data_IF_351285208374
#
_entry.id   IF_351285208374
#
_cell.length_a   1.000
_cell.length_b   1.000
_cell.length_c   1.000
_cell.angle_alpha   90.00
_cell.angle_beta   90.00
_cell.angle_gamma   90.00
#
_symmetry.space_group_name_H-M   'P 1'
#
loop_
_entity.id
_entity.type
_entity.pdbx_description
1 polymer ?
#
# COMPACT_ATOMS: atom_id res chain seq x y z
N UNK A 1 -2.69 -7.02 46.09
CA UNK A 1 -2.26 -8.82 45.26
C UNK A 1 -3.16 -9.77 45.53
N UNK A 2 -4.63 -9.24 46.46
CA UNK A 2 -5.42 -10.06 46.62
C UNK A 2 -7.18 -10.12 46.11
N UNK A 3 -6.89 -9.11 45.11
CA UNK A 3 -8.51 -8.24 44.19
C UNK A 3 -8.86 -9.48 43.25
N UNK A 4 -7.37 -10.27 42.41
CA UNK A 4 -7.75 -11.21 41.05
C UNK A 4 -8.12 -12.12 41.49
N UNK A 5 -7.87 -12.70 42.51
CA UNK A 5 -8.11 -14.57 42.73
C UNK A 5 -9.80 -14.79 42.81
N UNK A 6 -10.51 -13.83 42.72
CA UNK A 6 -12.07 -13.80 43.19
C UNK A 6 -12.72 -13.68 41.66
N UNK A 7 -11.84 -13.63 40.65
CA UNK A 7 -12.82 -13.41 39.11
C UNK A 7 -12.98 -14.58 38.82
N UNK A 8 -12.51 -15.59 38.96
CA UNK A 8 -12.56 -16.76 38.33
C UNK A 8 -13.57 -17.47 38.66
N UNK A 9 -13.89 -17.20 40.23
CA UNK A 9 -14.92 -18.42 41.14
C UNK A 9 -16.21 -17.71 40.87
N UNK A 10 -16.94 -16.27 40.35
CA UNK A 10 -17.74 -15.27 39.99
C UNK A 10 -17.85 -16.07 38.31
N UNK A 11 -17.12 -16.57 37.65
CA UNK A 11 -17.22 -17.05 36.04
C UNK A 11 -18.05 -18.51 36.45
N UNK A 12 -17.67 -19.15 36.74
CA UNK A 12 -17.97 -20.78 37.57
C UNK A 12 -19.19 -20.70 37.98
N UNK A 13 -19.61 -19.93 39.47
CA UNK A 13 -20.88 -20.11 40.06
C UNK A 13 -21.81 -19.84 39.17
N UNK A 14 -21.39 -18.61 38.32
CA UNK A 14 -22.86 -18.51 37.07
C UNK A 14 -23.21 -19.30 35.88
N UNK A 15 -22.41 -20.08 35.83
CA UNK A 15 -22.80 -21.14 34.59
C UNK A 15 -23.74 -22.26 34.88
N UNK A 16 -23.85 -22.38 36.69
CA UNK A 16 -24.82 -23.28 36.69
C UNK A 16 -26.10 -23.23 37.36
N UNK A 17 -26.73 -21.50 36.61
CA UNK A 17 -28.19 -21.16 36.83
C UNK A 17 -28.70 -20.09 35.66
N UNK A 18 -28.36 -20.64 34.74
CA UNK A 18 -29.35 -19.98 33.75
C UNK A 18 -30.46 -21.12 33.06
N UNK A 19 -31.40 -21.45 33.27
CA UNK A 19 -32.37 -22.35 32.30
C UNK A 19 -32.70 -21.12 31.50
N UNK A 20 -32.74 -21.72 30.59
CA UNK A 20 -33.06 -21.96 29.42
C UNK A 20 -34.16 -20.77 28.63
N UNK A 21 -35.23 -20.59 29.49
CA UNK A 21 -36.20 -20.23 29.25
C UNK A 21 -36.71 -18.82 29.27
N UNK A 22 -35.59 -17.80 30.44
CA UNK A 22 -35.99 -16.27 30.49
C UNK A 22 -34.79 -15.67 29.87
N UNK A 23 -34.12 -15.79 28.81
CA UNK A 23 -32.91 -15.33 27.95
C UNK A 23 -33.13 -14.99 27.03
N UNK A 24 -34.49 -15.15 26.15
CA UNK A 24 -35.27 -14.50 25.04
C UNK A 24 -34.66 -12.81 24.46
N UNK A 25 -35.45 -12.57 25.44
CA UNK A 25 -35.48 -10.93 25.62
C UNK A 25 -34.49 -10.12 26.21
N UNK A 26 -33.77 -10.36 27.25
CA UNK A 26 -32.82 -9.33 27.83
C UNK A 26 -31.94 -10.00 27.37
N UNK A 27 -31.52 -10.57 26.27
CA UNK A 27 -29.82 -11.30 25.78
C UNK A 27 -29.45 -11.04 24.94
N UNK A 28 -30.13 -9.78 24.33
CA UNK A 28 -30.00 -9.14 22.86
C UNK A 28 -28.70 -8.11 23.16
N UNK A 29 -29.26 -7.40 24.36
CA UNK A 29 -27.68 -6.34 25.02
C UNK A 29 -26.72 -6.77 25.98
N UNK A 30 -26.72 -8.04 26.43
CA UNK A 30 -25.44 -8.58 27.07
C UNK A 30 -24.43 -9.51 25.81
N UNK A 31 -25.31 -9.77 25.06
CA UNK A 31 -24.34 -10.88 23.60
C UNK A 31 -23.90 -9.58 23.04
N UNK A 32 -24.13 -8.48 22.81
CA UNK A 32 -23.64 -7.27 21.97
C UNK A 32 -22.55 -7.24 22.83
N UNK A 33 -22.68 -6.76 24.11
CA UNK A 33 -21.04 -6.26 25.09
C UNK A 33 -20.33 -7.55 25.24
N UNK A 34 -20.78 -8.64 25.13
CA UNK A 34 -19.86 -9.79 25.19
C UNK A 34 -18.76 -9.97 23.66
N UNK A 35 -19.90 -10.07 22.70
CA UNK A 35 -19.31 -9.78 21.25
C UNK A 35 -18.43 -8.60 21.49
N UNK A 36 -18.59 -7.43 21.43
CA UNK A 36 -17.70 -6.44 21.54
C UNK A 36 -16.50 -6.43 22.43
N UNK A 37 -16.13 -7.32 23.68
CA UNK A 37 -15.42 -7.01 24.31
C UNK A 37 -14.53 -8.33 23.62
N UNK A 38 -15.10 -9.24 23.57
CA UNK A 38 -14.35 -10.15 22.15
C UNK A 38 -13.50 -9.80 21.22
N UNK A 39 -14.41 -9.12 20.47
CA UNK A 39 -13.12 -8.13 19.46
C UNK A 39 -12.44 -7.36 19.74
N UNK A 40 -12.75 -6.48 20.48
CA UNK A 40 -11.71 -5.86 20.98
C UNK A 40 -10.43 -6.05 21.29
N UNK A 41 -10.42 -7.44 22.80
CA UNK A 41 -9.30 -7.99 22.81
C UNK A 41 -8.59 -8.71 21.56
N UNK A 42 -9.14 -8.96 21.05
CA UNK A 42 -8.43 -9.93 19.65
C UNK A 42 -7.80 -8.91 19.31
N UNK A 43 -8.39 -7.53 18.55
CA UNK A 43 -7.63 -6.06 17.93
C UNK A 43 -6.17 -5.64 18.84
N UNK A 44 -6.72 -5.69 19.74
CA UNK A 44 -5.78 -5.39 21.44
C UNK A 44 -4.05 -6.49 21.33
N UNK A 45 -4.64 -7.55 20.84
CA UNK A 45 -4.11 -8.47 21.01
C UNK A 45 -2.55 -8.79 19.82
N UNK A 46 -3.21 -8.22 18.63
CA UNK A 46 -2.37 -8.57 17.15
C UNK A 46 -1.05 -7.25 17.89
N UNK A 47 -0.26 -7.57 18.35
CA UNK A 47 1.34 -7.05 17.99
C UNK A 47 1.93 -6.99 17.08
N UNK A 48 1.10 -6.95 15.73
CA UNK A 48 1.83 -6.78 14.33
C UNK A 48 2.19 -5.30 14.31
N UNK A 49 3.45 -5.54 14.05
CA UNK A 49 4.79 -3.77 13.79
C UNK A 49 4.36 -3.81 12.38
N UNK A 50 2.66 -2.74 12.09
CA UNK A 50 2.25 -2.76 11.26
C UNK A 50 3.73 -1.82 10.25
N UNK A 51 4.08 -0.90 10.32
CA UNK A 51 5.24 -0.33 9.90
C UNK A 51 6.53 -0.89 9.16
N UNK A 52 6.80 -1.95 9.88
CA UNK A 52 7.72 -3.16 9.22
C UNK A 52 6.89 -3.86 7.50
N UNK A 53 5.69 -4.28 7.91
CA UNK A 53 4.60 -4.86 7.06
C UNK A 53 4.41 -3.80 5.74
N UNK A 54 3.84 -2.60 5.94
CA UNK A 54 3.66 -1.29 5.07
C UNK A 54 5.02 -1.37 4.09
N UNK A 55 6.65 -1.15 4.82
CA UNK A 55 7.38 -0.61 4.00
C UNK A 55 8.06 -1.92 3.59
N UNK A 56 7.89 -3.60 3.67
CA UNK A 56 8.36 -4.53 3.38
C UNK A 56 7.48 -5.26 2.04
N UNK A 57 6.14 -4.87 2.24
CA UNK A 57 5.27 -5.06 1.05
C UNK A 57 5.68 -4.64 -0.17
N UNK A 58 5.83 -3.00 -0.28
CA UNK A 58 6.52 -2.33 -1.46
C UNK A 58 7.28 -2.85 -2.51
N UNK A 59 8.31 -3.11 -1.47
CA UNK A 59 9.85 -3.29 -1.46
C UNK A 59 9.80 -5.31 -2.15
N UNK A 60 8.90 -5.52 -1.93
CA UNK A 60 9.15 -7.02 -2.11
C UNK A 60 8.04 -7.20 -3.63
N UNK A 61 7.06 -6.34 -3.28
CA UNK A 61 6.50 -6.28 -4.99
C UNK A 61 6.95 -5.77 -6.26
N UNK A 62 8.05 -4.72 -6.36
CA UNK A 62 9.13 -4.06 -7.44
C UNK A 62 10.20 -4.86 -7.16
N UNK A 63 10.66 -5.93 -6.34
CA UNK A 63 11.89 -6.45 -6.77
C UNK A 63 11.05 -8.27 -8.08
N UNK A 64 9.83 -7.90 -7.23
CA UNK A 64 9.09 -9.23 -8.35
C UNK A 64 9.07 -8.79 -9.69
N UNK A 65 8.22 -7.81 -9.50
CA UNK A 65 7.47 -6.91 -11.14
C UNK A 65 8.93 -6.99 -11.53
N UNK A 66 10.29 -6.57 -11.78
CA UNK A 66 11.46 -5.96 -12.12
C UNK A 66 12.01 -7.71 -12.56
N UNK A 67 11.78 -8.37 -11.79
CA UNK A 67 11.95 -9.52 -12.14
C UNK A 67 11.22 -10.23 -13.95
N UNK A 68 9.79 -10.26 -13.49
CA UNK A 68 8.72 -10.63 -14.27
C UNK A 68 9.06 -9.68 -15.53
N UNK A 69 9.99 -8.77 -15.54
CA UNK A 69 9.87 -7.34 -16.54
C UNK A 69 11.07 -8.01 -17.53
N UNK A 70 11.83 -8.62 -16.86
CA UNK A 70 13.23 -9.00 -17.38
C UNK A 70 12.91 -10.27 -18.40
N UNK A 71 12.45 -10.99 -17.47
CA UNK A 71 12.65 -12.48 -17.85
C UNK A 71 11.38 -12.96 -19.60
N UNK A 72 10.54 -12.28 -19.14
CA UNK A 72 9.37 -12.74 -20.26
C UNK A 72 9.84 -11.25 -21.75
N UNK A 73 10.28 -9.74 -20.85
CA UNK A 73 9.86 -9.15 -22.15
C UNK A 73 11.47 -9.00 -22.66
N UNK A 74 12.34 -8.61 -22.56
CA UNK A 74 13.94 -8.21 -22.93
C UNK A 74 14.46 -9.68 -23.94
N UNK A 75 13.75 -10.76 -23.83
CA UNK A 75 14.66 -11.64 -24.65
C UNK A 75 13.96 -11.84 -25.93
N UNK A 76 12.46 -12.13 -26.08
CA UNK A 76 12.04 -12.60 -27.15
C UNK A 76 11.43 -11.77 -28.29
N UNK A 77 10.29 -10.50 -27.68
CA UNK A 77 9.70 -9.98 -28.59
C UNK A 77 9.89 -8.11 -29.17
N UNK A 78 11.18 -7.79 -28.80
CA UNK A 78 10.87 -6.17 -28.63
C UNK A 78 9.90 -5.17 -28.24
N UNK A 79 9.55 -5.96 -27.23
CA UNK A 79 7.70 -5.17 -26.66
C UNK A 79 8.09 -3.66 -26.41
N UNK A 80 7.14 -2.58 -27.42
CA UNK A 80 7.27 -1.36 -27.15
C UNK A 80 7.20 -1.04 -25.50
N UNK A 81 6.26 -1.78 -24.59
CA UNK A 81 6.17 -1.64 -23.63
C UNK A 81 7.53 -1.19 -22.66
N UNK A 82 9.01 -2.01 -23.19
CA UNK A 82 10.41 -1.87 -22.26
C UNK A 82 10.92 -0.22 -22.67
N UNK A 83 10.57 0.15 -23.86
CA UNK A 83 10.91 1.60 -24.63
C UNK A 83 10.24 2.70 -23.70
N UNK A 84 8.77 2.68 -23.48
CA UNK A 84 7.90 3.38 -22.59
C UNK A 84 8.42 3.26 -21.16
N UNK A 85 9.44 2.25 -20.61
CA UNK A 85 9.30 1.99 -19.60
C UNK A 85 11.34 2.79 -19.19
N UNK A 86 11.71 2.61 -20.30
CA UNK A 86 13.03 3.25 -20.63
C UNK A 86 13.07 5.31 -20.52
N UNK A 87 11.77 5.41 -21.55
CA UNK A 87 11.67 7.05 -21.88
C UNK A 87 11.24 7.19 -20.63
N UNK A 88 10.10 6.40 -19.97
CA UNK A 88 10.08 7.01 -18.48
C UNK A 88 10.63 7.44 -17.59
N UNK A 89 11.44 6.68 -17.20
CA UNK A 89 12.85 6.75 -16.41
C UNK A 89 13.77 7.57 -16.89
N UNK A 90 13.99 7.59 -18.28
CA UNK A 90 15.15 8.71 -18.74
C UNK A 90 14.50 10.34 -18.50
N UNK A 91 13.56 10.51 -18.71
CA UNK A 91 13.01 11.97 -19.04
C UNK A 91 12.32 12.51 -17.05
N UNK A 92 12.41 11.47 -16.48
CA UNK A 92 12.31 11.51 -14.57
C UNK A 92 13.68 11.81 -14.43
N UNK A 93 14.72 10.96 -14.93
CA UNK A 93 16.16 11.48 -14.57
C UNK A 93 16.83 12.73 -14.75
N UNK A 94 16.27 13.50 -16.03
CA UNK A 94 16.45 14.42 -16.84
C UNK A 94 15.53 15.58 -16.00
N UNK A 95 14.53 14.94 -15.53
CA UNK A 95 13.62 15.67 -14.91
C UNK A 95 14.48 16.15 -13.21
N UNK A 96 15.17 15.60 -12.41
CA UNK A 96 15.48 15.16 -11.44
C UNK A 96 16.91 16.48 -11.33
N UNK A 97 17.48 16.52 -12.53
CA UNK A 97 19.17 17.30 -13.00
C UNK A 97 18.28 18.46 -13.19
N UNK A 98 17.22 18.91 -13.65
CA UNK A 98 16.65 20.24 -14.05
C UNK A 98 16.45 20.84 -12.55
N UNK A 99 15.87 19.91 -11.70
CA UNK A 99 15.35 20.13 -10.40
C UNK A 99 16.00 20.66 -9.46
N UNK A 100 17.48 20.20 -9.25
CA UNK A 100 18.66 20.26 -8.91
C UNK A 100 19.59 21.73 -9.51
N UNK A 101 18.99 21.39 -10.71
CA UNK A 101 19.64 22.85 -11.47
C UNK A 101 18.88 24.05 -11.07
N UNK A 102 17.93 24.26 -10.97
CA UNK A 102 17.03 24.85 -10.55
C UNK A 102 17.37 25.46 -8.68
N UNK A 103 17.31 24.29 -8.33
CA UNK A 103 17.56 24.84 -6.55
C UNK A 103 19.08 25.63 -6.53
N UNK A 104 19.84 25.00 -7.45
CA UNK A 104 21.29 25.73 -7.27
C UNK A 104 21.43 26.89 -7.86
N UNK A 105 20.35 27.54 -9.26
CA UNK A 105 20.42 28.83 -9.73
C UNK A 105 19.85 30.07 -8.56
N UNK A 106 18.51 29.26 -8.33
CA UNK A 106 17.66 30.28 -7.47
C UNK A 106 18.40 31.01 -6.66
N UNK A 107 20.14 30.67 -5.59
CA UNK A 107 20.57 32.16 -4.59
C UNK A 107 21.29 32.64 -5.86
N UNK A 108 21.49 32.81 -6.68
CA UNK A 108 22.23 32.82 -8.06
C UNK A 108 21.73 34.05 -8.77
N UNK A 109 20.79 33.79 -8.73
CA UNK A 109 20.09 34.99 -9.89
C UNK A 109 18.87 35.46 -9.04
N UNK A 110 18.75 35.30 -7.91
CA UNK A 110 17.68 35.80 -7.48
C UNK A 110 15.92 35.51 -7.30
N UNK A 111 16.12 34.93 -8.77
CA UNK A 111 14.64 34.87 -9.12
C UNK A 111 14.84 32.86 -9.75
N UNK A 112 13.26 32.07 -10.42
CA UNK A 112 13.45 31.39 -10.24
C UNK A 112 13.48 31.33 -12.15
N UNK A 113 14.47 30.63 -12.96
CA UNK A 113 14.34 31.36 -14.27
C UNK A 113 13.57 30.12 -15.12
N UNK A 114 12.48 31.14 -15.65
CA UNK A 114 11.09 30.64 -16.35
C UNK A 114 11.66 29.73 -17.38
N UNK A 115 12.48 29.71 -17.99
CA UNK A 115 12.95 28.54 -19.13
C UNK A 115 13.13 27.37 -18.44
N UNK A 116 13.67 27.35 -17.42
CA UNK A 116 14.63 26.19 -16.66
C UNK A 116 13.26 25.66 -15.69
N UNK A 117 11.74 26.20 -15.01
CA UNK A 117 11.35 26.11 -14.84
C UNK A 117 9.97 24.90 -15.59
N UNK A 118 9.88 25.48 -16.75
CA UNK A 118 9.03 25.22 -18.08
C UNK A 118 9.40 23.87 -18.22
N UNK A 119 11.16 23.48 -18.80
CA UNK A 119 11.33 22.67 -19.17
C UNK A 119 11.42 21.32 -18.14
N UNK A 120 11.65 21.84 -16.82
CA UNK A 120 11.31 20.68 -15.39
C UNK A 120 10.22 20.32 -15.58
N UNK A 121 9.18 21.16 -15.49
CA UNK A 121 7.60 20.84 -15.65
C UNK A 121 7.24 19.74 -16.67
N UNK A 122 7.62 20.43 -18.19
CA UNK A 122 7.67 19.23 -19.41
C UNK A 122 8.26 17.94 -19.19
N UNK A 123 9.41 18.12 -18.57
CA UNK A 123 9.84 16.91 -18.51
C UNK A 123 9.69 15.68 -17.47
N UNK A 124 8.44 16.45 -16.06
CA UNK A 124 8.13 15.79 -15.39
C UNK A 124 6.68 15.21 -15.43
N UNK A 125 6.25 15.94 -16.35
CA UNK A 125 4.38 15.38 -17.48
C UNK A 125 4.75 14.56 -18.56
N UNK A 126 5.89 14.52 -19.13
CA UNK A 126 6.05 13.62 -20.14
C UNK A 126 6.51 11.84 -19.49
N UNK A 127 7.48 11.96 -18.50
CA UNK A 127 8.00 11.20 -17.84
C UNK A 127 6.74 10.06 -17.21
N UNK A 128 5.54 11.15 -16.55
CA UNK A 128 4.58 10.31 -15.59
C UNK A 128 3.53 9.88 -16.64
N UNK A 129 3.43 10.87 -18.15
CA UNK A 129 3.00 9.96 -19.32
C UNK A 129 2.79 8.70 -19.91
N UNK A 130 4.64 8.75 -20.29
CA UNK A 130 4.90 7.43 -20.77
C UNK A 130 4.96 6.47 -19.42
N UNK A 131 5.54 6.61 -18.61
CA UNK A 131 5.47 5.75 -17.22
C UNK A 131 3.44 5.05 -17.29
N UNK A 132 2.66 5.88 -17.43
CA UNK A 132 1.30 5.51 -17.53
C UNK A 132 1.02 4.80 -18.74
N UNK A 133 1.44 5.11 -20.07
CA UNK A 133 1.42 4.61 -21.08
C UNK A 133 2.02 2.79 -21.25
N UNK A 134 3.07 2.89 -20.44
CA UNK A 134 3.58 1.98 -19.94
C UNK A 134 2.95 0.49 -19.24
N UNK A 135 2.61 1.06 -18.28
CA UNK A 135 1.60 0.32 -17.27
C UNK A 135 0.13 0.11 -17.98
N UNK A 136 -0.45 0.75 -18.77
CA UNK A 136 -1.36 0.30 -19.61
C UNK A 136 -1.11 -0.27 -20.49
N UNK A 137 -0.06 -0.57 -21.12
CA UNK A 137 0.24 -1.41 -22.09
C UNK A 137 -0.03 -2.71 -21.27
N UNK A 138 1.33 -2.95 -20.33
CA UNK A 138 1.50 -4.08 -19.59
C UNK A 138 0.03 -4.83 -19.35
N UNK A 139 -1.04 -3.82 -18.83
CA UNK A 139 -2.40 -4.78 -18.80
C UNK A 139 -2.66 -5.13 -19.97
N UNK A 140 -2.90 -4.04 -21.17
CA UNK A 140 -3.58 -4.65 -22.46
C UNK A 140 -2.47 -6.23 -22.53
N UNK A 141 -1.46 -6.03 -22.66
CA UNK A 141 -0.32 -7.43 -23.10
C UNK A 141 -1.23 -8.09 -22.61
N UNK A 142 -2.03 -8.28 -21.25
CA UNK A 142 -2.04 -9.14 -20.08
C UNK A 142 -3.71 -9.64 -20.14
N UNK A 143 -4.11 -8.67 -21.14
CA UNK A 143 -5.78 -9.14 -21.39
C UNK A 143 -6.26 -10.83 -21.64
N UNK A 144 -5.31 -11.14 -22.27
CA UNK A 144 -5.39 -12.30 -23.00
C UNK A 144 -5.19 -13.65 -21.94
N UNK A 145 -4.73 -13.09 -20.89
CA UNK A 145 -4.84 -14.43 -19.78
C UNK A 145 -6.08 -14.23 -19.08
N UNK A 146 -6.85 -13.89 -18.93
CA UNK A 146 -8.16 -14.01 -18.38
C UNK A 146 -9.01 -14.83 -19.22
N UNK A 147 -8.87 -15.93 -18.75
CA UNK A 147 -9.56 -17.19 -19.61
C UNK A 147 -10.95 -16.40 -20.49
N UNK A 148 -11.43 -17.64 -21.35
CA UNK A 148 -12.26 -17.86 -22.01
C UNK A 148 -13.78 -18.88 -20.95
#
# INVERSE_FOLDING_TARGET
>A
MKEVMDTKNYWQKRHSRTDISTVGFIGFGITYNFWMYKIKSIVFKSTIKIQKVFFAIPLMLTKMFFWRLKEKYIIRDFHPLVLFYFFGILMGLISIFLFVRIIYLWPIYGFVPSTSFLAWMLSIITSLQFTMFAMWFDMDYNKDLKGK
#
